data_IF_764382338763
#
_entry.id   IF_764382338763
#
_cell.length_a   1.000
_cell.length_b   1.000
_cell.length_c   1.000
_cell.angle_alpha   90.00
_cell.angle_beta   90.00
_cell.angle_gamma   90.00
#
_symmetry.space_group_name_H-M   'P 1'
#
loop_
_entity.id
_entity.type
_entity.pdbx_description
1 polymer ?
#
# COMPACT_ATOMS: atom_id res chain seq x y z
N UNK A 1 -5.28 17.81 5.80
CA UNK A 1 -4.16 17.48 5.35
C UNK A 1 -4.45 16.01 4.23
N UNK A 2 -4.22 16.07 3.07
CA UNK A 2 -4.38 14.99 1.72
C UNK A 2 -3.24 14.53 1.01
N UNK A 3 -3.22 13.46 1.34
CA UNK A 3 -2.07 11.91 0.74
C UNK A 3 -2.40 11.50 -0.78
N UNK A 4 -2.04 11.49 -1.91
CA UNK A 4 -2.70 11.18 -3.19
C UNK A 4 -1.78 10.26 -3.32
N UNK A 5 -1.45 9.16 -3.78
CA UNK A 5 -0.45 7.96 -4.15
C UNK A 5 -0.91 7.80 -5.49
N UNK A 6 0.67 8.04 -6.79
CA UNK A 6 -0.14 7.52 -7.80
C UNK A 6 1.19 6.24 -8.25
N UNK A 7 0.26 5.19 -8.77
CA UNK A 7 0.78 4.13 -8.84
C UNK A 7 -0.02 3.55 -10.50
N UNK A 8 1.05 2.37 -11.35
CA UNK A 8 0.46 1.83 -12.45
C UNK A 8 1.74 1.13 -13.06
N UNK A 9 1.69 0.62 -13.87
CA UNK A 9 2.57 -0.10 -15.04
C UNK A 9 3.62 0.89 -15.04
N UNK A 10 5.26 0.66 -15.31
CA UNK A 10 6.39 1.18 -15.55
C UNK A 10 6.22 1.88 -17.00
N UNK A 11 6.53 3.22 -17.14
CA UNK A 11 5.88 4.12 -18.43
C UNK A 11 4.50 4.60 -18.95
N UNK A 12 3.71 4.47 -17.91
CA UNK A 12 2.49 4.90 -18.72
C UNK A 12 2.62 6.62 -18.12
N UNK A 13 2.73 7.09 -17.79
CA UNK A 13 3.20 8.56 -17.14
C UNK A 13 2.88 8.99 -15.88
N UNK A 14 2.90 8.12 -15.16
CA UNK A 14 2.78 8.29 -13.41
C UNK A 14 3.49 9.61 -13.16
N UNK A 15 4.77 10.01 -13.22
CA UNK A 15 5.41 10.72 -12.69
C UNK A 15 4.86 12.23 -13.28
N UNK A 16 4.69 12.34 -14.23
CA UNK A 16 3.88 13.17 -15.02
C UNK A 16 2.19 13.87 -14.67
N UNK A 17 1.23 12.99 -14.45
CA UNK A 17 -0.20 12.91 -13.76
C UNK A 17 0.65 13.55 -12.01
N UNK A 18 1.40 12.69 -11.81
CA UNK A 18 1.44 13.03 -10.15
C UNK A 18 2.19 14.58 -10.09
N UNK A 19 2.94 15.10 -10.83
CA UNK A 19 3.65 16.47 -10.87
C UNK A 19 2.66 17.10 -11.40
N UNK A 20 1.39 16.96 -12.37
CA UNK A 20 0.99 17.87 -13.01
C UNK A 20 -0.41 18.09 -11.46
N UNK A 21 -0.96 16.94 -10.95
CA UNK A 21 -1.88 17.49 -9.63
C UNK A 21 -0.96 17.60 -8.64
N UNK A 22 0.20 17.91 -8.60
CA UNK A 22 0.84 18.37 -7.42
C UNK A 22 0.77 20.25 -7.59
N UNK A 23 1.62 20.61 -9.18
CA UNK A 23 1.56 21.65 -9.07
C UNK A 23 0.17 22.37 -9.78
N UNK A 24 -1.05 21.64 -10.05
CA UNK A 24 -2.51 22.31 -9.97
C UNK A 24 -3.07 22.09 -8.25
N UNK A 25 -3.35 21.45 -7.59
CA UNK A 25 -3.05 21.88 -5.91
C UNK A 25 -2.30 22.93 -5.80
N UNK A 26 -0.81 23.36 -5.64
CA UNK A 26 -0.39 24.00 -5.52
C UNK A 26 -0.79 25.49 -6.30
N UNK A 27 -0.97 25.66 -7.14
CA UNK A 27 -1.76 27.26 -8.16
C UNK A 27 -3.25 27.17 -7.20
N UNK A 28 -4.01 26.42 -7.24
CA UNK A 28 -4.98 26.44 -6.20
C UNK A 28 -4.82 26.71 -4.48
N UNK A 29 -3.88 26.99 -3.89
CA UNK A 29 -3.18 27.48 -3.20
C UNK A 29 -2.56 26.46 -1.88
N UNK A 30 -2.96 25.41 -2.23
CA UNK A 30 -2.61 24.61 -0.73
C UNK A 30 -1.09 24.16 -1.30
N UNK A 31 -0.26 24.79 0.08
CA UNK A 31 1.26 23.95 0.28
C UNK A 31 0.93 22.94 -0.14
N UNK A 32 1.84 22.50 -1.22
CA UNK A 32 2.22 21.23 -1.54
C UNK A 32 3.51 20.67 -1.88
N UNK A 33 3.59 19.29 -1.41
CA UNK A 33 4.86 18.39 -1.51
C UNK A 33 4.25 17.22 -2.75
N UNK A 34 5.49 17.20 -3.63
CA UNK A 34 5.83 15.94 -4.20
C UNK A 34 6.87 15.14 -4.31
N UNK A 35 6.80 13.95 -4.07
CA UNK A 35 7.97 13.19 -3.26
C UNK A 35 7.72 11.61 -4.76
N UNK A 36 8.98 11.47 -4.87
CA UNK A 36 9.31 10.14 -5.66
C UNK A 36 10.03 9.14 -4.85
N UNK A 37 8.77 7.93 -5.09
CA UNK A 37 9.58 6.29 -4.53
C UNK A 37 10.84 6.05 -5.04
N UNK A 38 10.85 6.24 -6.39
CA UNK A 38 11.30 5.73 -7.95
C UNK A 38 13.10 6.72 -7.58
N UNK A 39 13.66 5.81 -8.02
CA UNK A 39 15.16 6.09 -7.64
C UNK A 39 15.33 6.57 -9.28
N UNK A 40 14.65 6.45 -10.04
CA UNK A 40 15.12 7.27 -11.56
C UNK A 40 14.55 8.87 -10.85
N UNK A 41 15.33 9.52 -11.55
CA UNK A 41 15.17 11.30 -11.45
C UNK A 41 14.31 11.82 -12.14
N UNK A 42 12.91 10.84 -11.84
CA UNK A 42 12.36 11.43 -13.14
C UNK A 42 11.31 12.81 -12.23
N UNK A 43 11.49 13.24 -11.30
CA UNK A 43 10.93 14.44 -10.38
C UNK A 43 11.57 15.64 -11.63
N UNK A 44 12.94 15.10 -11.04
CA UNK A 44 13.85 16.81 -11.67
C UNK A 44 13.47 17.00 -13.10
N UNK A 45 13.41 15.81 -13.65
CA UNK A 45 13.24 16.01 -15.07
C UNK A 45 11.87 16.52 -15.73
N UNK A 46 10.34 16.43 -15.07
CA UNK A 46 9.40 16.49 -15.40
C UNK A 46 9.23 18.02 -14.92
N UNK A 47 9.68 18.26 -13.28
CA UNK A 47 9.73 20.23 -13.69
C UNK A 47 10.88 21.35 -14.34
N UNK A 48 11.86 20.28 -14.86
CA UNK A 48 13.17 20.99 -15.45
C UNK A 48 14.05 21.44 -14.59
N UNK A 49 13.81 21.25 -13.45
CA UNK A 49 14.23 21.80 -11.74
C UNK A 49 14.95 21.03 -11.11
N UNK A 50 16.32 21.59 -10.77
CA UNK A 50 17.08 20.46 -9.62
C UNK A 50 16.56 20.26 -8.23
N UNK A 51 15.80 19.33 -8.22
CA UNK A 51 15.59 18.14 -7.03
C UNK A 51 16.64 17.31 -6.27
N UNK A 52 16.46 18.13 -5.04
CA UNK A 52 17.70 16.76 -3.80
C UNK A 52 16.69 16.69 -2.97
N UNK A 53 17.57 15.69 -2.02
CA UNK A 53 16.90 14.96 -1.03
C UNK A 53 16.01 15.94 0.51
N UNK A 54 16.26 17.14 0.22
CA UNK A 54 15.21 18.18 1.02
C UNK A 54 14.19 18.74 -0.56
N UNK A 55 13.02 19.46 0.55
CA UNK A 55 11.87 19.63 0.05
C UNK A 55 12.67 20.85 -0.81
N UNK A 56 12.28 21.44 -1.45
CA UNK A 56 12.43 22.18 -2.45
C UNK A 56 11.83 23.01 -3.41
N UNK A 57 11.42 24.45 -2.69
CA UNK A 57 10.38 25.35 -4.04
C UNK A 57 10.90 25.36 -5.21
N UNK A 58 10.14 24.55 -6.40
CA UNK A 58 10.00 25.14 -7.67
C UNK A 58 9.33 25.90 -8.28
N UNK A 59 8.20 26.11 -7.31
CA UNK A 59 6.77 27.27 -7.81
C UNK A 59 6.26 27.65 -6.11
N UNK A 60 5.92 28.96 -6.43
CA UNK A 60 4.95 29.22 -5.02
C UNK A 60 4.29 28.34 -4.57
N UNK A 61 4.63 27.44 -3.52
CA UNK A 61 3.44 26.81 -2.84
C UNK A 61 3.89 25.25 -2.90
N UNK A 62 4.54 25.08 -4.12
CA UNK A 62 5.26 23.84 -4.83
C UNK A 62 6.19 23.33 -4.43
N UNK A 63 6.93 22.16 -3.64
CA UNK A 63 8.09 22.00 -3.04
C UNK A 63 7.88 20.15 -3.84
N UNK A 64 9.28 19.90 -4.69
CA UNK A 64 9.91 18.89 -4.98
C UNK A 64 10.35 18.27 -3.73
N UNK A 65 10.60 16.57 -3.88
CA UNK A 65 12.19 16.41 -2.80
C UNK A 65 11.95 14.97 -3.95
N UNK A 66 13.42 14.23 -4.09
CA UNK A 66 13.95 13.05 -4.20
C UNK A 66 14.34 12.41 -3.39
N UNK A 67 13.65 11.48 -2.89
CA UNK A 67 14.43 10.74 -1.83
C UNK A 67 15.84 10.01 -2.02
N UNK A 68 16.84 10.80 -1.50
CA UNK A 68 17.60 9.77 -1.65
C UNK A 68 18.14 8.46 -0.83
N UNK A 69 18.09 7.42 -1.52
CA UNK A 69 18.00 5.77 -0.50
C UNK A 69 19.47 5.73 0.54
N UNK A 70 20.11 6.13 -0.35
CA UNK A 70 21.28 5.77 0.29
C UNK A 70 21.49 6.70 1.59
N UNK A 71 21.65 8.01 1.44
CA UNK A 71 21.86 8.86 2.27
C UNK A 71 20.99 7.99 3.50
N UNK A 72 19.58 8.12 3.08
CA UNK A 72 19.14 7.83 4.31
C UNK A 72 19.30 5.83 5.26
N UNK A 73 19.90 5.24 4.10
CA UNK A 73 19.99 3.38 4.78
C UNK A 73 21.04 3.68 5.37
N UNK A 74 22.32 4.92 5.05
CA UNK A 74 23.20 5.07 6.38
C UNK A 74 22.42 5.56 7.89
N UNK A 75 21.42 6.52 7.53
CA UNK A 75 20.76 7.07 8.96
C UNK A 75 19.68 6.20 9.35
N UNK A 76 19.22 5.07 9.03
CA UNK A 76 18.20 4.25 9.79
C UNK A 76 18.37 2.74 9.73
N UNK A 77 20.05 2.04 8.81
CA UNK A 77 19.76 0.89 8.98
C UNK A 77 21.05 0.32 9.55
N UNK A 78 22.26 1.27 10.10
CA UNK A 78 23.50 1.46 10.25
C UNK A 78 23.47 0.32 11.32
N UNK A 79 22.82 0.33 12.32
CA UNK A 79 22.95 -0.56 13.42
C UNK A 79 22.78 -2.30 12.90
N UNK A 80 21.88 -2.00 11.77
CA UNK A 80 21.91 -3.41 11.49
C UNK A 80 22.42 -4.34 10.19
N UNK A 81 22.97 -2.90 9.47
CA UNK A 81 23.83 -3.16 8.69
C UNK A 81 25.01 -3.63 9.51
N UNK A 82 25.50 -3.46 10.35
CA UNK A 82 26.96 -3.35 10.84
C UNK A 82 26.88 -4.65 11.88
N UNK A 83 25.52 -5.23 12.35
CA UNK A 83 25.41 -6.39 12.79
C UNK A 83 25.37 -7.81 11.56
N UNK A 84 24.97 -7.34 10.63
CA UNK A 84 25.46 -8.29 8.96
C UNK A 84 26.85 -8.18 8.55
N UNK A 85 27.47 -7.31 8.58
CA UNK A 85 28.77 -6.91 8.70
C UNK A 85 29.84 -7.87 9.53
N UNK A 86 29.52 -7.57 10.45
CA UNK A 86 30.55 -8.50 11.56
C UNK A 86 29.97 -9.90 11.60
N UNK A 87 28.61 -10.62 10.90
CA UNK A 87 28.65 -11.97 10.97
C UNK A 87 29.26 -12.70 9.61
N UNK A 88 29.17 -11.50 8.36
CA UNK A 88 29.67 -11.74 7.48
C UNK A 88 31.41 -11.58 7.62
N UNK A 89 31.94 -10.75 8.01
CA UNK A 89 33.41 -10.79 8.59
C UNK A 89 34.09 -11.88 9.00
N UNK A 90 33.26 -12.62 10.36
CA UNK A 90 33.46 -13.90 11.06
C UNK A 90 33.48 -15.12 9.88
N UNK A 91 32.28 -15.25 9.01
CA UNK A 91 32.06 -16.06 7.96
C UNK A 91 33.29 -16.12 6.70
N UNK A 92 34.58 -15.04 6.55
CA UNK A 92 35.58 -15.05 6.06
C UNK A 92 35.29 -14.35 5.35
N UNK A 93 34.39 -13.61 4.75
CA UNK A 93 33.64 -13.01 3.82
C UNK A 93 34.65 -11.75 3.02
N UNK A 94 35.00 -11.10 2.08
CA UNK A 94 35.35 -10.09 1.85
C UNK A 94 35.13 -8.41 2.17
N UNK A 95 35.10 -7.71 3.01
CA UNK A 95 34.62 -6.59 2.97
C UNK A 95 33.72 -5.99 1.86
N UNK A 96 34.44 -6.01 1.12
CA UNK A 96 33.72 -4.78 -0.08
C UNK A 96 32.50 -5.96 -0.83
N UNK A 97 32.83 -7.41 -1.01
CA UNK A 97 32.03 -8.64 -1.27
C UNK A 97 30.51 -8.40 -0.16
N UNK A 98 31.34 -8.02 1.43
CA UNK A 98 29.89 -7.95 2.30
C UNK A 98 28.94 -6.75 2.41
N UNK A 99 29.96 -5.72 1.83
CA UNK A 99 29.07 -4.66 1.21
C UNK A 99 27.75 -4.74 0.18
N UNK A 100 28.57 -5.33 -0.88
CA UNK A 100 27.41 -5.62 -1.36
C UNK A 100 26.27 -6.48 -1.12
N UNK A 101 26.63 -7.58 -0.37
CA UNK A 101 25.76 -8.74 -0.38
C UNK A 101 24.41 -8.61 1.54
N UNK A 102 25.29 -7.45 1.23
CA UNK A 102 24.22 -6.13 2.53
C UNK A 102 23.02 -5.56 2.44
N UNK A 103 23.02 -5.14 1.10
CA UNK A 103 22.18 -4.33 0.53
C UNK A 103 21.14 -5.33 0.32
N UNK A 104 19.76 -4.48 1.68
CA UNK A 104 18.48 -5.17 1.52
C UNK A 104 17.42 -5.23 0.23
N UNK A 105 17.28 -6.12 -0.44
CA UNK A 105 16.26 -5.91 -1.87
C UNK A 105 14.96 -4.70 -1.06
N UNK A 106 14.61 -4.04 -1.33
CA UNK A 106 13.07 -3.53 -1.28
C UNK A 106 14.19 -2.48 0.03
N UNK A 107 14.97 -2.06 0.47
CA UNK A 107 15.24 -1.47 1.41
C UNK A 107 14.69 0.57 1.40
N UNK A 108 15.20 0.41 -0.18
CA UNK A 108 14.52 2.20 -1.14
C UNK A 108 13.32 1.96 -0.95
N UNK A 109 12.73 1.58 -1.22
CA UNK A 109 11.31 1.86 -1.13
C UNK A 109 10.57 1.69 0.20
N UNK A 110 10.92 0.86 1.80
CA UNK A 110 11.16 1.31 2.71
C UNK A 110 11.58 2.42 3.39
N UNK A 111 12.46 3.36 2.85
CA UNK A 111 12.59 4.61 3.08
C UNK A 111 12.23 5.65 2.90
N UNK A 112 12.02 4.59 1.33
CA UNK A 112 10.36 6.23 0.85
C UNK A 112 9.62 6.36 1.84
N UNK A 113 8.92 5.22 2.07
CA UNK A 113 7.96 5.28 3.06
C UNK A 113 7.77 5.97 3.77
N UNK A 114 9.16 5.64 5.11
CA UNK A 114 9.73 6.25 6.02
C UNK A 114 9.95 7.77 6.08
N UNK A 115 10.48 8.28 4.67
CA UNK A 115 10.65 9.53 4.59
C UNK A 115 9.35 10.44 4.22
N UNK A 116 8.87 9.65 3.52
CA UNK A 116 7.25 9.80 3.89
C UNK A 116 6.29 10.57 5.01
N UNK A 117 6.37 9.13 5.82
CA UNK A 117 6.25 9.47 7.27
C UNK A 117 6.43 10.27 7.94
N UNK A 118 7.83 11.10 7.57
CA UNK A 118 8.62 12.35 8.47
C UNK A 118 7.51 13.26 7.87
N UNK A 119 7.66 13.82 6.53
CA UNK A 119 7.02 14.71 5.86
C UNK A 119 5.69 14.84 5.95
N UNK A 120 4.78 13.85 6.32
CA UNK A 120 3.45 13.75 6.32
C UNK A 120 3.37 14.40 8.20
N UNK A 121 4.05 14.14 9.28
CA UNK A 121 4.01 14.50 10.51
C UNK A 121 4.56 15.70 10.68
N UNK A 122 5.28 16.31 10.03
CA UNK A 122 5.73 17.25 10.26
C UNK A 122 4.58 18.37 10.01
N UNK A 123 3.41 18.23 9.94
CA UNK A 123 2.52 19.11 9.38
C UNK A 123 2.88 20.30 7.95
N UNK A 124 3.58 20.32 7.83
CA UNK A 124 4.12 21.60 7.35
C UNK A 124 3.19 21.60 5.84
N UNK A 125 2.37 20.16 5.15
CA UNK A 125 2.37 20.43 4.26
C UNK A 125 0.55 20.00 4.12
N UNK A 126 -0.20 20.94 3.23
CA UNK A 126 -1.63 20.64 2.96
C UNK A 126 -1.87 19.21 2.02
N UNK A 127 -0.99 19.10 0.98
CA UNK A 127 -1.20 18.12 0.35
C UNK A 127 0.29 17.57 0.31
N UNK A 128 0.25 16.25 -0.21
CA UNK A 128 1.76 15.37 -0.06
C UNK A 128 1.24 14.14 -1.51
N UNK A 129 1.70 14.21 -2.42
CA UNK A 129 1.74 13.67 -3.65
C UNK A 129 2.85 12.97 -3.90
N UNK A 130 2.76 11.36 -4.20
CA UNK A 130 3.23 10.41 -4.21
C UNK A 130 3.64 9.66 -5.35
N UNK A 131 4.91 10.17 -6.36
CA UNK A 131 4.83 9.73 -7.45
C UNK A 131 5.40 7.81 -6.74
N UNK A 132 4.50 6.82 -7.34
CA UNK A 132 5.39 5.16 -6.62
C UNK A 132 5.78 4.48 -7.76
N UNK A 133 7.05 4.17 -7.08
CA UNK A 133 7.32 2.65 -8.04
C UNK A 133 6.69 2.26 -8.41
N UNK A 134 7.08 1.17 -10.20
CA UNK A 134 6.10 0.59 -10.45
C UNK A 134 5.29 -1.02 -9.51
N UNK A 135 4.03 -0.74 -9.88
CA UNK A 135 3.25 -1.36 -8.89
C UNK A 135 3.43 -2.51 -8.19
N UNK A 136 4.23 -4.11 -8.78
CA UNK A 136 4.48 -4.66 -8.28
C UNK A 136 5.44 -5.00 -6.76
N UNK A 137 6.10 -3.94 -6.99
CA UNK A 137 7.29 -3.57 -5.67
C UNK A 137 6.15 -2.99 -4.65
N UNK A 138 6.14 -2.23 -5.04
CA UNK A 138 5.12 -0.54 -3.66
C UNK A 138 4.58 -1.78 -2.95
N UNK A 139 3.23 -2.75 -3.93
CA UNK A 139 2.67 -3.12 -3.27
C UNK A 139 3.24 -4.07 -2.05
N UNK A 140 4.13 -5.11 -2.39
CA UNK A 140 5.21 -5.94 -1.59
C UNK A 140 5.41 -5.41 -0.02
N UNK A 141 6.03 -4.43 -0.41
CA UNK A 141 6.68 -3.20 0.54
C UNK A 141 5.32 -3.16 1.88
N UNK A 142 3.93 -2.97 0.80
CA UNK A 142 2.83 -2.47 1.82
C UNK A 142 2.20 -3.69 2.58
N UNK A 143 2.61 -4.72 2.49
CA UNK A 143 2.38 -6.13 3.42
C UNK A 143 3.93 -6.52 4.40
N UNK A 144 4.82 -5.94 4.33
CA UNK A 144 5.78 -5.77 5.20
C UNK A 144 5.75 -4.97 6.75
N UNK A 145 4.58 -4.65 6.93
CA UNK A 145 4.40 -4.34 8.26
C UNK A 145 3.74 -4.79 9.21
N UNK A 146 2.64 -5.64 8.05
CA UNK A 146 2.18 -6.99 8.68
C UNK A 146 2.91 -8.31 9.03
N UNK A 147 3.90 -8.21 8.20
CA UNK A 147 4.94 -9.50 7.54
C UNK A 147 5.90 -9.27 8.86
N UNK A 148 6.46 -8.06 9.07
CA UNK A 148 6.80 -7.76 10.34
C UNK A 148 6.34 -7.61 12.03
N UNK A 149 4.95 -7.54 11.87
CA UNK A 149 4.63 -7.46 13.23
C UNK A 149 4.19 -8.86 13.61
N UNK A 150 3.88 -9.68 12.58
CA UNK A 150 4.05 -11.56 13.23
C UNK A 150 5.26 -11.59 13.71
N UNK A 151 6.42 -11.39 12.78
CA UNK A 151 7.84 -12.11 13.36
C UNK A 151 7.93 -11.18 14.87
N UNK A 152 7.93 -9.87 14.75
CA UNK A 152 7.65 -9.20 16.14
C UNK A 152 6.79 -10.07 17.26
N UNK A 153 6.03 -10.39 17.23
CA UNK A 153 4.99 -10.66 18.01
C UNK A 153 5.22 -12.31 18.21
N UNK A 154 5.99 -13.15 17.69
CA UNK A 154 5.72 -14.77 17.70
C UNK A 154 7.36 -15.42 17.93
N UNK A 155 8.39 -14.43 17.13
CA UNK A 155 10.09 -15.02 16.73
C UNK A 155 10.72 -14.32 17.51
N UNK A 156 11.03 -12.89 17.32
CA UNK A 156 11.37 -11.71 18.35
C UNK A 156 11.49 -12.36 20.06
N UNK A 157 11.06 -12.13 20.56
CA UNK A 157 10.47 -12.53 22.20
C UNK A 157 11.56 -13.92 22.35
N UNK A 158 11.24 -14.91 21.70
CA UNK A 158 11.83 -16.20 21.76
C UNK A 158 13.59 -16.19 21.26
N UNK A 159 13.99 -15.14 20.44
CA UNK A 159 15.12 -15.33 20.06
C UNK A 159 15.97 -14.32 21.04
N UNK A 160 15.35 -13.39 21.47
CA UNK A 160 15.78 -12.26 22.38
C UNK A 160 16.01 -12.94 23.98
N UNK A 161 14.88 -14.14 24.15
CA UNK A 161 15.48 -14.75 25.38
C UNK A 161 16.33 -15.57 25.05
N UNK A 162 16.96 -16.11 24.60
CA UNK A 162 18.01 -17.33 23.77
C UNK A 162 19.05 -16.62 23.53
N UNK A 163 19.39 -15.57 23.18
CA UNK A 163 20.53 -14.61 22.84
C UNK A 163 21.16 -14.01 24.00
N UNK A 164 19.77 -13.79 25.11
CA UNK A 164 20.21 -13.21 26.93
C UNK A 164 21.01 -14.35 27.22
N UNK A 165 20.18 -15.26 27.18
CA UNK A 165 20.15 -17.23 28.10
C UNK A 165 21.85 -17.56 27.75
N UNK A 166 22.02 -17.86 25.84
CA UNK A 166 23.43 -18.37 25.85
C UNK A 166 24.65 -17.22 26.11
N UNK A 167 24.73 -15.72 26.13
CA UNK A 167 25.11 -14.82 26.17
C UNK A 167 26.57 -14.99 26.80
N UNK A 168 26.13 -15.13 27.91
CA UNK A 168 27.57 -15.97 28.57
C UNK A 168 28.94 -17.15 28.10
N UNK A 169 27.76 -17.91 27.54
CA UNK A 169 28.66 -19.51 26.48
C UNK A 169 29.10 -18.80 25.57
N UNK A 170 28.51 -17.65 24.80
CA UNK A 170 28.97 -17.46 23.23
C UNK A 170 29.80 -16.61 23.57
N UNK A 171 30.26 -15.66 24.22
CA UNK A 171 31.38 -14.45 24.87
C UNK A 171 32.52 -15.36 24.92
N UNK A 172 32.84 -16.47 25.43
CA UNK A 172 33.72 -17.24 25.79
C UNK A 172 34.30 -18.31 24.60
N UNK A 173 33.03 -18.72 23.44
CA UNK A 173 33.31 -18.93 22.48
C UNK A 173 33.80 -18.25 21.16
N UNK A 174 35.41 -17.46 20.92
CA UNK A 174 35.26 -16.46 20.39
C UNK A 174 35.06 -16.61 18.80
N UNK A 175 34.37 -15.97 18.48
CA UNK A 175 34.09 -16.71 16.76
C UNK A 175 32.23 -15.38 16.38
N UNK A 176 31.46 -16.22 16.82
CA UNK A 176 30.03 -15.70 16.17
C UNK A 176 30.03 -14.37 17.23
N UNK A 177 29.49 -13.15 16.00
CA UNK A 177 28.86 -11.86 16.59
C UNK A 177 27.57 -11.95 17.09
N UNK A 178 27.33 -11.68 18.23
CA UNK A 178 25.70 -11.68 18.48
C UNK A 178 25.06 -10.22 18.07
N UNK A 179 23.57 -10.28 18.03
CA UNK A 179 22.79 -8.96 17.63
C UNK A 179 22.79 -8.90 19.08
N UNK A 180 23.50 -7.42 19.22
CA UNK A 180 23.11 -6.29 20.57
C UNK A 180 21.58 -5.88 20.57
N UNK A 181 21.25 -5.35 21.86
CA UNK A 181 19.65 -5.23 21.95
C UNK A 181 19.62 -3.83 21.71
N UNK A 182 20.49 -3.03 20.36
CA UNK A 182 20.81 -2.27 19.78
C UNK A 182 19.86 -2.59 18.21
N UNK A 183 20.38 -3.90 17.66
CA UNK A 183 19.72 -4.15 16.54
C UNK A 183 18.11 -4.63 16.56
N UNK A 184 18.11 -5.42 18.22
CA UNK A 184 16.49 -5.97 18.11
C UNK A 184 15.41 -4.84 18.29
N UNK A 185 15.69 -3.13 18.95
CA UNK A 185 15.39 -2.46 19.00
C UNK A 185 15.30 -1.28 17.78
N UNK A 186 16.25 -1.59 17.25
CA UNK A 186 16.52 -0.69 15.72
C UNK A 186 15.25 -1.79 14.77
N UNK A 187 14.71 -3.13 15.17
CA UNK A 187 13.67 -3.68 14.39
C UNK A 187 12.45 -3.27 14.80
N UNK A 188 12.77 -3.01 16.30
CA UNK A 188 11.28 -2.73 17.28
C UNK A 188 10.69 -1.49 16.32
N UNK A 189 11.72 -0.85 16.17
CA UNK A 189 11.64 0.87 15.78
C UNK A 189 11.19 0.67 14.50
N UNK A 190 11.56 -0.05 13.74
CA UNK A 190 11.27 0.02 12.28
C UNK A 190 10.05 -0.39 12.28
N UNK A 191 9.46 -1.43 12.65
CA UNK A 191 8.38 -1.99 12.91
C UNK A 191 7.20 -0.85 13.33
N UNK A 192 7.43 -0.17 14.13
CA UNK A 192 6.06 0.88 14.84
C UNK A 192 6.15 2.06 13.36
N UNK A 193 7.20 2.65 13.06
CA UNK A 193 7.08 3.46 12.04
C UNK A 193 6.57 2.81 10.44
N UNK A 194 6.67 1.55 10.06
CA UNK A 194 6.20 0.96 9.30
C UNK A 194 4.33 0.84 9.48
N UNK A 195 4.41 0.28 10.79
CA UNK A 195 2.74 0.36 11.20
C UNK A 195 1.98 2.10 11.15
N UNK A 196 2.98 2.93 11.54
CA UNK A 196 2.22 4.42 11.30
C UNK A 196 2.01 4.79 9.74
N UNK A 197 2.76 4.29 9.05
CA UNK A 197 3.28 4.89 7.14
C UNK A 197 1.81 3.49 7.31
N UNK A 198 1.51 2.35 7.32
CA UNK A 198 0.12 1.81 6.99
C UNK A 198 -0.94 2.67 7.40
N UNK A 199 -1.19 3.08 9.23
CA UNK A 199 -2.00 3.60 9.30
C UNK A 199 -2.34 5.23 8.91
N UNK A 200 -1.27 5.89 8.49
CA UNK A 200 -1.45 6.99 7.30
C UNK A 200 -1.51 6.55 6.04
N UNK A 201 -1.45 5.47 5.06
CA UNK A 201 -1.73 5.47 3.75
C UNK A 201 -3.42 4.61 3.69
N UNK A 202 -3.32 4.15 4.89
CA UNK A 202 -5.03 3.57 4.90
C UNK A 202 -6.30 4.72 5.34
N UNK A 203 -5.66 5.51 6.17
CA UNK A 203 -6.49 6.61 6.59
C UNK A 203 -7.64 7.24 5.16
N UNK A 204 -8.73 7.95 6.20
CA UNK A 204 -9.53 8.56 5.24
C UNK A 204 -8.69 9.61 4.14
N UNK A 205 -7.71 10.09 4.73
CA UNK A 205 -7.08 11.76 4.21
C UNK A 205 -6.09 10.90 3.28
N UNK A 206 -6.10 9.73 2.85
CA UNK A 206 -5.04 8.99 1.67
C UNK A 206 -5.77 8.33 1.02
N UNK A 207 -5.47 8.24 -0.07
CA UNK A 207 -5.92 7.17 -1.53
C UNK A 207 -4.82 7.03 -2.29
N UNK A 208 -5.02 5.78 -3.65
CA UNK A 208 -4.23 5.68 -4.50
C UNK A 208 -5.28 5.98 -5.95
N UNK A 209 -4.37 6.95 -6.77
CA UNK A 209 -4.74 6.93 -7.64
C UNK A 209 -3.91 5.89 -9.09
N UNK A 210 -5.05 5.41 -9.66
CA UNK A 210 -4.24 3.86 -11.17
C UNK A 210 -4.17 4.77 -12.23
N UNK A 211 -3.20 5.14 -12.45
CA UNK A 211 -2.37 5.44 -14.06
C UNK A 211 -2.28 4.08 -14.91
N UNK A 212 -2.83 4.25 -16.01
CA UNK A 212 -2.86 3.89 -17.09
C UNK A 212 -2.73 3.91 -18.54
N UNK A 213 -1.79 3.23 -19.78
CA UNK A 213 -2.55 3.49 -20.78
C UNK A 213 -3.88 2.51 -21.44
N UNK A 214 -4.43 2.75 -22.41
CA UNK A 214 -5.28 1.99 -22.88
C UNK A 214 -5.04 0.79 -23.92
N UNK A 215 -3.99 -0.07 -22.91
CA UNK A 215 -4.16 -1.19 -23.57
C UNK A 215 -4.28 -2.40 -22.75
N UNK A 216 -4.83 -3.01 -23.32
CA UNK A 216 -5.10 -4.91 -22.94
C UNK A 216 -4.27 -5.42 -21.65
N UNK A 217 -2.93 -5.30 -21.96
CA UNK A 217 -2.11 -6.10 -20.85
C UNK A 217 -1.60 -4.45 -19.75
N UNK A 218 -2.00 -3.12 -19.71
CA UNK A 218 -1.68 -2.39 -18.52
C UNK A 218 -2.59 -2.37 -17.86
N UNK A 219 -4.13 -2.33 -18.57
CA UNK A 219 -5.33 -2.55 -17.77
C UNK A 219 -5.77 -3.59 -17.01
N UNK A 220 -4.77 -5.00 -17.30
CA UNK A 220 -4.70 -6.23 -16.42
C UNK A 220 -4.24 -6.17 -15.30
N UNK A 221 -2.93 -5.47 -15.57
CA UNK A 221 -2.05 -5.11 -14.42
C UNK A 221 -2.71 -4.01 -13.81
N UNK A 222 -3.61 -3.34 -14.26
CA UNK A 222 -4.39 -1.97 -13.32
C UNK A 222 -5.62 -2.69 -12.52
N UNK A 223 -6.42 -3.95 -12.84
CA UNK A 223 -7.47 -4.73 -11.69
C UNK A 223 -6.61 -5.19 -11.26
N UNK A 224 -5.71 -6.08 -11.29
CA UNK A 224 -4.30 -6.57 -10.38
C UNK A 224 -4.11 -6.14 -9.09
N UNK A 225 -3.35 -4.77 -9.57
CA UNK A 225 -3.66 -3.73 -8.63
C UNK A 225 -4.61 -3.09 -7.56
N UNK A 226 -5.71 -2.98 -8.53
CA UNK A 226 -6.50 -2.40 -7.28
C UNK A 226 -7.33 -3.43 -6.60
N UNK A 227 -7.32 -5.06 -6.91
CA UNK A 227 -7.27 -5.96 -6.02
C UNK A 227 -6.42 -5.94 -5.04
N UNK A 228 -4.73 -5.53 -5.24
CA UNK A 228 -4.37 -5.70 -3.88
C UNK A 228 -4.47 -4.86 -3.14
N UNK A 229 -4.33 -3.77 -3.95
CA UNK A 229 -4.80 -2.61 -2.81
C UNK A 229 -5.70 -2.50 -1.77
N UNK A 230 -6.83 -2.73 -2.38
CA UNK A 230 -7.94 -3.16 -1.55
C UNK A 230 -8.05 -4.34 -0.42
N UNK A 231 -7.22 -5.36 -0.76
CA UNK A 231 -6.49 -6.57 -0.14
C UNK A 231 -5.91 -5.99 1.24
N UNK A 232 -5.17 -4.91 1.07
CA UNK A 232 -3.99 -4.45 2.28
C UNK A 232 -4.62 -2.80 2.50
N UNK A 233 -6.04 -2.62 2.04
CA UNK A 233 -6.85 -1.49 3.04
C UNK A 233 -6.71 -0.57 2.55
N UNK A 234 -6.01 -0.38 1.48
CA UNK A 234 -5.78 0.88 0.11
C UNK A 234 -6.94 1.75 -0.14
N UNK A 235 -7.38 2.97 -0.11
CA UNK A 235 -8.56 3.56 -1.13
C UNK A 235 -8.11 3.70 -2.59
N UNK A 236 -9.01 3.17 -3.21
CA UNK A 236 -8.77 3.82 -4.68
C UNK A 236 -9.24 4.25 -4.93
N UNK A 237 -8.82 6.08 -5.50
CA UNK A 237 -9.97 7.16 -5.49
C UNK A 237 -10.77 7.44 -6.94
N UNK A 238 -9.58 6.94 -7.98
CA UNK A 238 -9.97 6.93 -9.60
C UNK A 238 -8.72 6.58 -10.63
N UNK A 239 -9.18 6.11 -11.62
CA UNK A 239 -8.61 6.01 -12.33
C UNK A 239 -7.90 7.08 -14.22
N UNK A 240 -6.69 7.47 -14.03
CA UNK A 240 -6.18 8.13 -15.26
C UNK A 240 -5.64 7.27 -16.34
N UNK A 241 -6.22 7.34 -17.47
CA UNK A 241 -5.91 6.86 -18.83
C UNK A 241 -5.84 7.81 -19.28
N UNK A 242 -3.90 7.96 -19.48
CA UNK A 242 -3.12 8.63 -19.99
C UNK A 242 -2.30 8.11 -21.67
N UNK A 243 -2.21 8.89 -22.39
CA UNK A 243 -1.62 9.05 -23.67
C UNK A 243 -3.09 8.58 -24.48
N UNK A 244 -4.27 9.20 -24.45
CA UNK A 244 -5.42 8.79 -24.87
C UNK A 244 -5.32 9.59 -26.74
N UNK A 245 -5.48 8.79 -27.61
CA UNK A 245 -4.78 9.28 -28.82
C UNK A 245 -6.44 10.13 -28.87
N UNK A 246 -6.02 11.40 -29.91
CA UNK A 246 -7.36 12.34 -29.83
C UNK A 246 -8.12 12.30 -31.48
N UNK A 247 -8.78 12.25 -31.33
CA UNK A 247 -9.86 11.76 -32.12
C UNK A 247 -9.52 12.45 -33.82
N UNK A 248 -9.71 11.55 -35.10
CA UNK A 248 -9.37 11.92 -36.01
C UNK A 248 -7.88 11.73 -36.41
N UNK A 249 -7.60 11.28 -37.58
CA UNK A 249 -6.30 11.61 -37.86
C UNK A 249 -6.01 10.37 -39.27
N UNK A 250 -4.53 10.11 -39.93
CA UNK A 250 -4.32 8.96 -40.48
C UNK A 250 -4.94 7.70 -40.17
N UNK A 251 -5.31 6.56 -41.27
CA UNK A 251 -5.61 5.18 -41.06
C UNK A 251 -4.93 4.45 -40.29
N UNK A 252 -3.47 4.78 -39.53
CA UNK A 252 -3.22 4.14 -38.81
C UNK A 252 -3.69 4.99 -37.34
N UNK A 253 -4.00 6.24 -37.40
CA UNK A 253 -4.13 6.77 -35.70
C UNK A 253 -5.73 6.09 -36.07
N UNK A 254 -6.46 6.02 -36.97
CA UNK A 254 -8.04 5.67 -36.27
C UNK A 254 -8.06 4.29 -35.88
N UNK A 255 -6.93 3.65 -36.47
CA UNK A 255 -6.88 1.96 -36.11
C UNK A 255 -6.45 2.13 -34.21
N UNK A 256 -5.41 3.05 -34.01
CA UNK A 256 -5.09 3.15 -32.83
C UNK A 256 -5.70 3.50 -32.00
N UNK A 257 -6.57 4.95 -32.25
CA UNK A 257 -8.36 5.56 -31.50
C UNK A 257 -9.15 4.63 -31.40
N UNK A 258 -9.60 3.66 -32.36
CA UNK A 258 -10.23 2.52 -32.47
C UNK A 258 -10.15 1.06 -31.41
N UNK A 259 -8.78 1.08 -30.90
CA UNK A 259 -7.99 0.12 -30.15
C UNK A 259 -8.37 0.56 -28.66
N UNK A 260 -8.04 1.82 -28.82
CA UNK A 260 -7.91 2.41 -27.47
C UNK A 260 -9.36 2.68 -27.13
N UNK A 261 -10.33 2.60 -28.00
CA UNK A 261 -11.41 3.03 -27.19
C UNK A 261 -12.04 1.57 -26.87
N UNK A 262 -11.72 0.69 -27.03
CA UNK A 262 -12.08 -1.23 -27.03
C UNK A 262 -11.62 -1.52 -25.75
N UNK A 263 -10.75 -0.90 -25.42
CA UNK A 263 -9.64 -0.55 -24.02
C UNK A 263 -10.98 0.25 -22.77
N UNK A 264 -11.06 1.38 -23.38
CA UNK A 264 -10.94 2.38 -22.67
C UNK A 264 -12.72 2.03 -21.96
N UNK A 265 -13.78 1.49 -22.89
CA UNK A 265 -14.93 1.07 -22.39
C UNK A 265 -14.27 -0.27 -21.32
N UNK A 266 -13.86 -1.06 -21.75
CA UNK A 266 -13.23 -1.95 -20.69
C UNK A 266 -12.72 -1.16 -19.36
N UNK A 267 -11.96 -0.11 -19.61
CA UNK A 267 -11.36 0.58 -18.07
C UNK A 267 -12.79 1.39 -17.24
N UNK A 268 -13.83 1.65 -18.58
CA UNK A 268 -15.24 2.02 -17.37
C UNK A 268 -15.59 1.14 -17.29
N UNK A 269 -16.14 -0.42 -17.34
CA UNK A 269 -16.33 -1.44 -17.02
C UNK A 269 -16.12 -1.77 -15.51
N UNK A 270 -14.59 -1.41 -15.41
CA UNK A 270 -13.34 -2.46 -14.67
C UNK A 270 -13.79 -1.05 -13.46
N UNK A 271 -13.55 -0.28 -13.74
CA UNK A 271 -13.60 0.88 -12.60
C UNK A 271 -15.36 1.33 -11.97
N UNK A 272 -16.23 0.95 -12.36
CA UNK A 272 -17.55 1.53 -12.36
C UNK A 272 -17.40 1.84 -11.11
N UNK A 273 -18.17 3.06 -10.75
CA UNK A 273 -18.37 3.54 -9.52
C UNK A 273 -17.00 4.42 -9.15
N UNK A 274 -15.88 4.51 -9.93
CA UNK A 274 -14.48 5.06 -9.75
C UNK A 274 -15.07 6.23 -11.08
N UNK A 275 -14.18 7.72 -10.65
CA UNK A 275 -14.08 8.60 -11.80
C UNK A 275 -13.06 7.70 -12.51
N UNK A 276 -12.89 7.96 -13.85
CA UNK A 276 -11.78 7.58 -14.90
C UNK A 276 -11.95 9.31 -15.94
N UNK A 277 -10.94 9.41 -15.26
CA UNK A 277 -10.00 10.90 -16.40
C UNK A 277 -8.97 10.45 -17.39
N UNK A 278 -9.16 11.29 -18.50
CA UNK A 278 -8.40 11.16 -19.60
C UNK A 278 -7.39 11.98 -19.76
N UNK A 279 -6.08 11.39 -20.23
CA UNK A 279 -5.30 12.59 -20.60
C UNK A 279 -4.55 12.30 -22.02
N UNK A 280 -4.67 13.25 -22.80
CA UNK A 280 -4.69 13.18 -24.34
C UNK A 280 -3.42 12.68 -24.80
N UNK A 281 -2.65 11.94 -25.74
CA UNK A 281 -1.76 12.15 -26.09
C UNK A 281 -1.02 13.00 -26.62
N UNK A 282 -0.43 14.04 -26.38
CA UNK A 282 0.32 15.09 -26.59
C UNK A 282 1.70 15.19 -27.10
N UNK A 283 1.27 16.13 -28.49
CA UNK A 283 2.80 16.09 -29.53
C UNK A 283 4.26 16.66 -28.89
N UNK A 284 4.21 17.46 -27.79
CA UNK A 284 5.12 17.70 -26.57
C UNK A 284 5.13 17.09 -25.22
N UNK A 285 6.20 17.02 -25.36
CA UNK A 285 6.67 16.01 -23.44
C UNK A 285 5.75 17.60 -22.55
N UNK A 286 4.60 17.14 -21.21
CA UNK A 286 4.69 18.33 -20.57
C UNK A 286 5.51 18.51 -19.44
N UNK A 287 7.05 19.29 -19.79
CA UNK A 287 7.80 19.73 -18.98
C UNK A 287 7.90 21.03 -18.70
N UNK A 288 8.14 21.36 -17.02
CA UNK A 288 7.79 22.68 -16.35
C UNK A 288 6.44 22.80 -15.40
N UNK A 289 6.40 23.52 -14.88
CA UNK A 289 5.27 23.90 -13.79
C UNK A 289 4.33 24.16 -14.60
N UNK A 290 4.14 24.80 -15.18
CA UNK A 290 3.41 25.60 -16.33
C UNK A 290 1.91 24.22 -17.57
N UNK A 291 3.27 23.48 -17.83
CA UNK A 291 2.62 22.65 -18.47
C UNK A 291 1.90 21.55 -18.20
N UNK A 292 3.01 20.97 -16.84
CA UNK A 292 1.99 19.78 -16.09
C UNK A 292 0.93 20.36 -15.33
N UNK A 293 0.65 21.77 -14.43
CA UNK A 293 -0.02 22.04 -14.46
C UNK A 293 -1.46 22.24 -15.13
N UNK A 294 -1.14 22.80 -16.46
CA UNK A 294 -2.08 22.48 -17.38
C UNK A 294 -2.72 21.15 -17.74
N UNK A 295 -1.54 19.87 -17.81
CA UNK A 295 -2.04 19.01 -18.15
C UNK A 295 -2.95 18.64 -16.94
N UNK A 296 -2.84 18.94 -16.00
CA UNK A 296 -3.50 18.45 -14.90
C UNK A 296 -4.69 18.91 -14.70
N UNK A 297 -4.90 20.33 -15.38
CA UNK A 297 -6.50 21.44 -15.44
C UNK A 297 -7.42 20.75 -16.36
N UNK A 298 -6.67 20.13 -17.56
CA UNK A 298 -7.61 19.52 -18.80
C UNK A 298 -7.89 17.80 -18.42
N UNK A 299 -6.90 17.34 -17.46
CA UNK A 299 -7.26 15.87 -16.90
C UNK A 299 -8.91 15.86 -16.41
N UNK A 300 -8.55 16.73 -15.18
CA UNK A 300 -9.83 16.82 -14.38
C UNK A 300 -10.85 17.46 -14.68
N UNK A 301 -10.48 18.18 -15.82
CA UNK A 301 -11.58 19.09 -16.34
C UNK A 301 -12.61 19.98 -15.36
N UNK A 302 -12.31 20.65 -14.19
CA UNK A 302 -13.05 21.22 -13.23
C UNK A 302 -13.64 20.41 -11.92
N UNK A 303 -13.46 18.87 -12.51
CA UNK A 303 -13.76 17.92 -10.87
C UNK A 303 -12.19 18.55 -9.99
N UNK A 304 -12.71 18.57 -8.95
CA UNK A 304 -11.38 18.55 -7.37
C UNK A 304 -9.99 17.20 -7.80
N UNK A 305 -9.12 17.17 -7.69
CA UNK A 305 -8.45 16.31 -7.88
C UNK A 305 -8.08 15.80 -6.29
N UNK A 306 -8.17 16.85 -5.42
CA UNK A 306 -8.15 16.63 -4.16
C UNK A 306 -9.16 15.66 -3.00
N UNK A 307 -10.64 15.99 -3.74
CA UNK A 307 -11.46 15.20 -3.40
C UNK A 307 -11.14 13.89 -2.48
N UNK A 308 -11.78 13.82 -0.80
CA UNK A 308 -11.62 12.50 -0.51
C UNK A 308 -12.43 11.65 -1.02
N UNK A 309 -11.98 10.20 -0.76
CA UNK A 309 -12.49 9.25 -1.42
C UNK A 309 -13.86 9.01 -0.67
N UNK A 310 -15.11 8.76 -1.62
CA UNK A 310 -16.28 8.77 -0.80
C UNK A 310 -16.33 7.04 -0.36
N UNK A 311 -17.30 7.43 0.77
CA UNK A 311 -17.45 5.50 1.28
C UNK A 311 -16.65 4.82 2.52
N UNK A 312 -17.38 4.04 3.08
CA UNK A 312 -16.19 3.75 4.58
C UNK A 312 -15.06 2.52 4.22
N UNK A 313 -14.52 2.66 2.63
CA UNK A 313 -13.60 2.16 2.11
C UNK A 313 -13.09 0.62 2.25
N UNK A 314 -12.21 -0.24 1.88
CA UNK A 314 -11.85 -1.68 1.24
C UNK A 314 -12.40 -2.43 2.86
N UNK A 315 -11.92 -2.20 3.81
CA UNK A 315 -12.34 -3.27 4.95
C UNK A 315 -13.05 -2.36 5.81
N UNK A 316 -14.20 -3.06 6.55
CA UNK A 316 -15.34 -2.54 7.08
C UNK A 316 -15.49 -3.98 8.16
N UNK A 317 -16.01 -3.81 9.34
CA UNK A 317 -16.43 -4.87 10.52
C UNK A 317 -17.44 -4.14 10.55
N UNK A 318 -18.93 -5.12 10.64
CA UNK A 318 -20.31 -4.97 11.07
C UNK A 318 -20.65 -5.33 12.02
N UNK A 319 -21.33 -5.09 13.14
CA UNK A 319 -21.88 -6.08 14.36
C UNK A 319 -22.78 -6.16 14.20
N UNK A 320 -23.58 -7.50 14.21
CA UNK A 320 -24.65 -8.13 14.33
C UNK A 320 -25.07 -8.99 15.89
N UNK A 321 -26.54 -8.73 15.44
CA UNK A 321 -27.06 -9.88 16.31
C UNK A 321 -26.56 -10.60 17.27
N UNK A 322 -26.01 -11.70 16.15
CA UNK A 322 -25.86 -12.95 15.88
C UNK A 322 -24.13 -13.13 16.39
N UNK A 323 -23.32 -11.54 16.26
CA UNK A 323 -21.43 -11.62 16.17
C UNK A 323 -21.41 -11.10 15.34
N UNK A 324 -20.67 -10.71 14.39
CA UNK A 324 -20.19 -9.80 13.27
C UNK A 324 -19.75 -10.23 11.79
N UNK A 325 -19.87 -9.48 10.85
CA UNK A 325 -19.50 -9.39 9.77
C UNK A 325 -18.31 -8.41 9.47
N UNK A 326 -16.76 -9.04 8.96
CA UNK A 326 -15.80 -8.80 8.58
C UNK A 326 -16.09 -8.10 6.31
N UNK A 327 -16.37 -7.08 6.34
CA UNK A 327 -16.04 -7.38 4.84
C UNK A 327 -14.68 -6.83 4.10
N UNK A 328 -14.31 -7.14 3.37
CA UNK A 328 -13.17 -6.57 2.54
C UNK A 328 -13.29 -6.87 0.83
N UNK A 329 -13.62 -5.47 0.38
CA UNK A 329 -13.22 -5.39 -1.20
C UNK A 329 -11.75 -6.41 -1.78
N UNK A 330 -12.06 -7.35 -2.55
CA UNK A 330 -11.50 -7.83 -3.54
C UNK A 330 -12.02 -7.56 -5.06
N UNK A 331 -11.89 -6.79 -5.44
CA UNK A 331 -12.70 -6.53 -6.97
C UNK A 331 -11.88 -7.38 -7.83
N UNK A 332 -12.71 -7.91 -8.79
CA UNK A 332 -12.32 -8.91 -9.97
C UNK A 332 -11.49 -10.28 -9.44
N UNK A 333 -12.49 -10.93 -7.87
CA UNK A 333 -11.46 -12.13 -7.44
C UNK A 333 -13.02 -12.81 -7.60
N UNK A 334 -13.05 -14.30 -7.47
CA UNK A 334 -14.20 -14.86 -7.41
C UNK A 334 -13.54 -15.81 -6.34
N UNK A 335 -14.55 -16.88 -5.66
CA UNK A 335 -14.60 -17.83 -4.34
C UNK A 335 -12.99 -18.40 -4.91
N UNK A 336 -13.43 -19.42 -5.94
CA UNK A 336 -11.97 -20.23 -6.31
C UNK A 336 -10.68 -19.73 -6.09
N UNK A 337 -10.56 -18.49 -6.23
CA UNK A 337 -9.07 -17.44 -6.01
C UNK A 337 -9.24 -17.24 -4.65
N UNK A 338 -9.35 -17.05 -3.44
CA UNK A 338 -9.61 -16.86 -2.14
C UNK A 338 -9.34 -17.72 -1.32
N UNK A 339 -8.49 -17.99 -0.51
CA UNK A 339 -7.69 -18.90 0.65
C UNK A 339 -8.07 -18.21 1.65
N UNK A 340 -8.42 -19.12 2.62
CA UNK A 340 -8.85 -18.43 4.11
C UNK A 340 -8.52 -19.38 5.15
N UNK A 341 -7.47 -19.16 5.81
CA UNK A 341 -7.16 -20.09 7.08
C UNK A 341 -6.87 -18.70 7.95
N UNK A 342 -7.29 -19.35 9.83
CA UNK A 342 -7.30 -18.90 10.99
C UNK A 342 -5.89 -19.15 11.83
N UNK A 343 -5.50 -18.54 12.24
CA UNK A 343 -3.80 -18.64 13.56
C UNK A 343 -4.10 -18.10 14.58
N UNK A 344 -5.15 -18.48 15.56
CA UNK A 344 -5.35 -17.55 16.62
C UNK A 344 -6.38 -16.35 16.30
N UNK A 345 -5.76 -14.78 16.68
CA UNK A 345 -6.62 -13.77 16.47
C UNK A 345 -6.11 -13.17 15.51
N UNK A 346 -5.48 -13.75 14.33
CA UNK A 346 -5.32 -13.42 12.58
C UNK A 346 -6.20 -14.02 11.73
N UNK A 347 -6.41 -13.36 11.00
CA UNK A 347 -7.23 -14.14 9.47
C UNK A 347 -6.36 -14.15 8.78
N UNK A 348 -5.90 -15.28 8.03
CA UNK A 348 -4.57 -14.79 6.60
C UNK A 348 -5.54 -15.26 5.51
N UNK A 349 -5.46 -14.37 4.49
CA UNK A 349 -6.50 -14.18 3.71
C UNK A 349 -5.46 -14.57 2.06
N UNK A 350 -5.48 -14.90 1.39
CA UNK A 350 -4.70 -15.68 0.29
C UNK A 350 -5.53 -15.56 -0.70
N UNK A 351 -4.87 -14.62 -1.76
CA UNK A 351 -5.65 -14.00 -3.10
C UNK A 351 -4.69 -14.30 -4.11
N UNK A 352 -4.57 -15.54 -4.63
CA UNK A 352 -3.63 -15.95 -5.84
C UNK A 352 -2.10 -16.28 -5.30
N UNK A 353 -1.41 -14.94 -5.17
CA UNK A 353 0.12 -15.51 -5.03
C UNK A 353 0.10 -14.05 -4.15
N UNK A 354 -0.55 -13.35 -3.33
CA UNK A 354 -0.84 -12.36 -2.33
C UNK A 354 -1.23 -13.17 -1.15
N UNK A 355 -0.48 -12.81 -0.51
CA UNK A 355 -1.03 -13.30 1.54
C UNK A 355 -1.22 -12.30 2.49
N UNK A 356 -2.08 -12.01 3.20
CA UNK A 356 -2.44 -10.69 4.10
C UNK A 356 -2.74 -11.31 5.22
N UNK A 357 -1.82 -10.92 6.34
CA UNK A 357 -2.31 -11.38 7.69
C UNK A 357 -3.29 -10.26 8.23
N UNK A 358 -4.40 -10.57 8.74
CA UNK A 358 -4.85 -9.73 8.67
C UNK A 358 -5.51 -9.90 10.69
N UNK A 359 -5.10 -8.97 11.33
CA UNK A 359 -5.08 -8.91 12.92
C UNK A 359 -6.61 -8.26 13.00
N UNK A 360 -7.03 -9.20 13.68
CA UNK A 360 -8.43 -8.85 13.69
C UNK A 360 -8.51 -8.04 15.15
N UNK A 361 -9.27 -7.23 15.00
CA UNK A 361 -9.86 -6.47 16.41
C UNK A 361 -10.13 -7.38 17.67
N UNK A 362 -10.40 -7.06 18.79
CA UNK A 362 -10.34 -7.47 20.09
C UNK A 362 -11.78 -8.50 19.88
N UNK A 363 -12.83 -7.69 19.82
CA UNK A 363 -14.21 -8.05 19.29
C UNK A 363 -14.45 -9.04 18.76
N UNK A 364 -13.90 -9.61 17.58
CA UNK A 364 -13.58 -10.05 16.66
C UNK A 364 -13.27 -11.36 17.07
N UNK A 365 -11.81 -11.42 17.57
CA UNK A 365 -10.29 -12.68 18.06
C UNK A 365 -11.19 -13.48 18.79
N UNK A 366 -12.40 -13.18 19.25
CA UNK A 366 -13.05 -13.90 20.56
C UNK A 366 -14.17 -14.91 20.17
N UNK A 367 -14.58 -14.29 18.47
CA UNK A 367 -15.35 -14.94 17.88
C UNK A 367 -14.95 -15.98 16.93
N UNK A 368 -15.89 -17.06 16.59
CA UNK A 368 -15.91 -18.22 15.56
C UNK A 368 -15.84 -17.80 14.13
N UNK A 369 -14.87 -17.94 13.10
CA UNK A 369 -15.85 -18.39 11.76
C UNK A 369 -16.78 -19.23 11.84
N UNK A 370 -18.06 -18.37 11.13
CA UNK A 370 -19.02 -19.21 11.18
C UNK A 370 -18.85 -19.71 9.49
N UNK A 371 -18.54 -19.03 8.31
CA UNK A 371 -18.56 -19.24 7.00
C UNK A 371 -17.95 -17.98 6.49
N UNK A 372 -17.29 -17.86 5.05
CA UNK A 372 -16.77 -17.05 4.19
C UNK A 372 -17.63 -17.18 3.05
N UNK A 373 -17.88 -15.48 1.96
CA UNK A 373 -18.69 -16.19 0.55
C UNK A 373 -17.30 -14.76 0.16
N UNK A 374 -17.49 -14.80 -1.36
CA UNK A 374 -17.04 -14.03 -1.88
C UNK A 374 -18.34 -13.83 -3.06
N UNK A 375 -18.68 -12.41 -3.34
CA UNK A 375 -20.37 -11.48 -3.97
C UNK A 375 -20.08 -10.24 -4.06
N UNK A 376 -19.97 -10.03 -5.07
CA UNK A 376 -20.00 -8.60 -5.41
C UNK A 376 -18.89 -7.94 -5.38
N UNK A 377 -17.64 -8.78 -5.82
CA UNK A 377 -16.19 -8.15 -5.51
C UNK A 377 -15.93 -8.39 -3.74
N UNK A 378 -16.48 -8.56 -2.99
CA UNK A 378 -16.34 -8.30 -1.60
C UNK A 378 -16.25 -10.10 -0.79
N UNK A 379 -15.21 -10.07 -0.13
CA UNK A 379 -15.29 -11.12 0.82
C UNK A 379 -15.63 -10.71 1.94
N UNK A 380 -17.12 -11.68 2.31
CA UNK A 380 -17.28 -12.00 3.56
C UNK A 380 -17.04 -12.80 4.44
N UNK A 381 -17.02 -12.31 5.93
CA UNK A 381 -16.30 -13.64 6.94
C UNK A 381 -17.60 -13.44 7.87
N UNK A 382 -18.09 -14.25 8.43
CA UNK A 382 -18.90 -13.95 9.37
C UNK A 382 -18.56 -14.36 10.19
N UNK A 383 -18.79 -14.17 11.35
CA UNK A 383 -18.30 -14.58 12.92
C UNK A 383 -19.53 -14.32 14.05
N UNK A 384 -19.54 -15.53 14.68
CA UNK A 384 -20.14 -15.65 15.53
C UNK A 384 -20.00 -16.03 17.11
N UNK A 385 -21.02 -15.73 17.63
CA UNK A 385 -20.24 -16.10 19.40
C UNK A 385 -21.11 -17.41 19.74
N UNK A 386 -19.77 -18.07 19.75
CA UNK A 386 -19.97 -19.79 20.49
C UNK A 386 -21.36 -19.93 21.69
N UNK A 387 -21.28 -18.52 22.76
CA UNK A 387 -22.12 -18.44 23.80
C UNK A 387 -23.86 -18.38 23.20
N UNK A 388 -23.94 -17.54 21.82
CA UNK A 388 -25.02 -17.34 21.49
C UNK A 388 -25.08 -18.18 20.77
N UNK A 389 -24.42 -19.23 20.18
CA UNK A 389 -25.08 -20.91 19.36
C UNK A 389 -25.42 -21.84 19.88
N UNK A 390 -24.39 -21.71 21.41
CA UNK A 390 -25.01 -22.63 22.41
C UNK A 390 -26.40 -22.28 22.84
N UNK A 391 -26.77 -21.12 23.38
CA UNK A 391 -28.13 -20.93 23.58
C UNK A 391 -29.03 -21.29 23.07
N UNK A 392 -28.99 -20.20 21.62
CA UNK A 392 -30.16 -20.93 20.33
C UNK A 392 -30.24 -22.37 20.04
N UNK A 393 -29.26 -23.44 20.45
CA UNK A 393 -29.67 -24.47 20.35
C UNK A 393 -30.18 -25.25 21.76
N UNK A 394 -29.78 -24.74 22.73
CA UNK A 394 -30.11 -25.36 23.88
C UNK A 394 -32.00 -24.62 24.20
N UNK A 395 -32.54 -23.74 23.51
CA UNK A 395 -33.94 -23.19 23.57
C UNK A 395 -34.95 -24.56 22.89
N UNK A 396 -34.77 -24.83 21.95
CA UNK A 396 -35.71 -25.97 21.53
C UNK A 396 -35.67 -27.71 22.61
N UNK A 397 -34.26 -27.85 22.96
CA UNK A 397 -34.68 -28.52 24.19
C UNK A 397 -35.41 -28.25 26.02
N UNK A 398 -35.36 -27.23 25.80
CA UNK A 398 -36.09 -26.77 27.03
C UNK A 398 -37.34 -26.59 26.91
N UNK A 399 -37.90 -26.07 25.47
CA UNK A 399 -39.24 -26.00 24.92
C UNK A 399 -39.95 -27.39 25.17
N UNK A 400 -39.20 -28.63 25.00
CA UNK A 400 -39.74 -30.03 25.27
C UNK A 400 -39.37 -30.10 26.15
N UNK A 401 -38.56 -30.08 27.38
CA UNK A 401 -38.88 -30.48 28.66
C UNK A 401 -40.17 -29.54 29.41
N UNK A 402 -40.65 -28.57 29.48
CA UNK A 402 -41.35 -27.68 29.79
C UNK A 402 -43.02 -28.23 29.33
N UNK A 403 -42.49 -28.82 28.05
CA UNK A 403 -44.35 -29.36 27.77
C UNK A 403 -44.52 -31.30 28.22
N UNK A 404 -42.96 -31.57 28.50
CA UNK A 404 -42.98 -32.70 29.40
C UNK A 404 -43.61 -32.70 30.86
N UNK A 405 -42.96 -31.70 31.48
CA UNK A 405 -43.32 -31.42 32.68
C UNK A 405 -44.87 -30.76 33.35
N UNK A 406 -45.66 -30.29 32.05
CA UNK A 406 -46.62 -29.51 32.52
C UNK A 406 -47.94 -30.95 32.06
N UNK A 407 -47.85 -32.57 31.86
CA UNK A 407 -48.35 -33.37 31.44
C UNK A 407 -48.14 -34.13 32.58
N UNK A 408 -47.68 -34.28 33.91
CA UNK A 408 -47.86 -34.80 34.86
C UNK A 408 -48.33 -34.16 35.86
#
# INVERSE_FOLDING_TARGET
>A
MRILLFTGKGGVGKSTVASGTAALAAADGHRTLVLSTDAAHSLADAFGAPVGPEPTEVAPRLFVQQVDAQLRFQQSWADIQRYLLSVLDVAGVDPVAAEELTVIPGAEEVLALLELRLQVLSGAWDVVVVDCAPTAETLRLLALPEALGWYMQRVLPAERRIVKALKPVLQRAAGVPMPGDDVFDAIERLHAELDEVHALLSGPDASVRLVLTPETVVLAEARRSYTNLSLFGYRVDGVVANRVFPAGGDAWREGWVAAQDAVLGQVAQSFAGLPVWRSEYRAVEPVGVDALRTLAAEVYAGSDPLAAPRGEGPFQVTRTDAGAVLSLALPFVTRAEVDLARNGDELVVTVGSYRRLLTLPSGLSRLRVAGARVEDGRLQVRFTDPAATAAAAAAPAAAVRRQQAARR
#
